data_IF_782516922558
#
_entry.id   IF_782516922558
#
_cell.length_a   1.000
_cell.length_b   1.000
_cell.length_c   1.000
_cell.angle_alpha   90.00
_cell.angle_beta   90.00
_cell.angle_gamma   90.00
#
_symmetry.space_group_name_H-M   'P 1'
#
loop_
_entity.id
_entity.type
_entity.pdbx_description
1 polymer ?
#
# COMPACT_ATOMS: atom_id res chain seq x y z
N UNK A 1 -14.95 38.27 -62.94
CA UNK A 1 -15.52 38.51 -61.14
C UNK A 1 -16.91 38.73 -61.80
N UNK A 2 -17.75 37.75 -61.33
CA UNK A 2 -19.04 38.29 -61.07
C UNK A 2 -19.68 38.25 -59.41
N UNK A 3 -20.40 39.05 -58.84
CA UNK A 3 -20.56 39.56 -57.66
C UNK A 3 -21.36 38.38 -56.94
N UNK A 4 -21.03 38.22 -55.77
CA UNK A 4 -21.67 37.27 -54.88
C UNK A 4 -23.38 37.17 -55.07
N UNK A 5 -24.27 37.91 -55.77
CA UNK A 5 -25.16 37.84 -55.58
C UNK A 5 -25.81 37.77 -57.00
N UNK A 6 -25.03 37.50 -57.67
CA UNK A 6 -25.48 36.84 -58.97
C UNK A 6 -26.21 35.44 -59.23
N UNK A 7 -27.30 34.91 -59.39
CA UNK A 7 -27.60 33.85 -59.61
C UNK A 7 -27.44 33.11 -60.85
N UNK A 8 -26.26 32.04 -60.99
CA UNK A 8 -26.41 31.56 -62.53
C UNK A 8 -27.04 30.76 -63.09
N UNK A 9 -27.52 31.10 -64.25
CA UNK A 9 -28.60 30.21 -65.11
C UNK A 9 -28.06 29.57 -66.06
N UNK A 10 -28.95 27.92 -65.89
CA UNK A 10 -28.72 26.93 -67.11
C UNK A 10 -28.41 27.75 -68.65
N UNK A 11 -27.08 27.75 -69.54
CA UNK A 11 -26.63 27.99 -70.63
C UNK A 11 -25.95 29.25 -70.34
N UNK A 12 -26.11 29.85 -69.86
CA UNK A 12 -24.63 30.75 -69.03
C UNK A 12 -23.97 30.43 -69.34
N UNK A 13 -23.03 31.36 -70.19
CA UNK A 13 -21.19 31.00 -70.84
C UNK A 13 -20.61 31.61 -69.38
N UNK A 14 -19.83 31.20 -68.37
CA UNK A 14 -18.74 31.53 -67.93
C UNK A 14 -17.24 31.76 -68.41
N UNK A 15 -16.92 32.94 -68.45
CA UNK A 15 -14.95 33.10 -69.19
C UNK A 15 -14.52 32.54 -67.42
N UNK A 16 -13.74 31.47 -67.45
CA UNK A 16 -13.11 30.89 -66.22
C UNK A 16 -11.10 32.20 -66.66
N UNK A 17 -10.78 32.73 -66.37
CA UNK A 17 -9.76 33.17 -66.28
C UNK A 17 -8.67 32.10 -66.33
N UNK A 18 -7.46 31.89 -67.34
CA UNK A 18 -6.77 31.01 -67.18
C UNK A 18 -5.69 31.48 -66.56
N UNK A 19 -5.01 30.56 -65.43
CA UNK A 19 -3.84 30.90 -64.61
C UNK A 19 -3.30 31.70 -64.98
N UNK A 20 -1.88 32.48 -64.99
CA UNK A 20 -0.60 32.97 -65.45
C UNK A 20 0.58 32.32 -64.56
N UNK A 21 0.85 31.42 -65.40
CA UNK A 21 1.92 30.53 -64.45
C UNK A 21 2.87 31.42 -63.46
N UNK A 22 2.84 31.42 -62.57
CA UNK A 22 3.62 31.85 -61.56
C UNK A 22 5.02 30.89 -61.23
N UNK A 23 5.80 31.93 -61.47
CA UNK A 23 7.65 31.00 -61.38
C UNK A 23 7.71 31.02 -60.08
N UNK A 24 8.20 29.69 -59.38
CA UNK A 24 8.24 29.09 -58.60
C UNK A 24 9.40 30.24 -58.03
N UNK A 25 9.66 30.17 -56.11
CA UNK A 25 10.48 30.92 -55.67
C UNK A 25 11.52 30.02 -55.64
N UNK A 26 12.94 30.96 -55.60
CA UNK A 26 13.61 29.35 -55.22
C UNK A 26 14.14 29.13 -54.52
N UNK A 27 14.51 27.92 -53.83
CA UNK A 27 14.72 26.96 -52.84
C UNK A 27 15.32 27.56 -52.13
N UNK A 28 14.97 27.68 -50.63
CA UNK A 28 15.11 27.89 -49.71
C UNK A 28 15.62 27.14 -48.98
N UNK A 29 17.11 27.20 -48.42
CA UNK A 29 17.48 26.39 -47.59
C UNK A 29 16.77 25.65 -46.14
N UNK A 30 16.49 24.65 -46.17
CA UNK A 30 15.44 24.07 -45.02
C UNK A 30 16.85 23.56 -44.33
N UNK A 31 16.96 23.81 -43.30
CA UNK A 31 18.07 23.01 -42.24
C UNK A 31 17.54 21.58 -42.11
N UNK A 32 18.36 20.33 -42.46
CA UNK A 32 17.62 18.98 -42.26
C UNK A 32 17.25 18.75 -40.97
N UNK A 33 16.39 17.84 -40.75
CA UNK A 33 15.17 18.01 -39.52
C UNK A 33 16.39 17.53 -38.03
N UNK A 34 17.08 16.78 -38.54
CA UNK A 34 18.30 16.73 -36.96
C UNK A 34 18.86 17.63 -36.62
N UNK A 35 19.21 18.99 -37.20
CA UNK A 35 19.41 19.83 -36.81
C UNK A 35 18.70 21.03 -36.30
N UNK A 36 17.81 20.95 -36.57
CA UNK A 36 16.43 21.90 -36.00
C UNK A 36 16.21 21.09 -34.76
N UNK A 37 15.57 19.94 -34.60
CA UNK A 37 15.78 19.35 -33.11
C UNK A 37 16.95 19.14 -32.41
N UNK A 38 17.93 19.38 -32.48
CA UNK A 38 19.06 19.65 -31.63
C UNK A 38 18.90 21.22 -31.02
N UNK A 39 18.92 22.18 -31.98
CA UNK A 39 19.32 23.41 -31.68
C UNK A 39 17.38 23.86 -30.72
N UNK A 40 16.63 23.17 -30.53
CA UNK A 40 15.22 23.72 -29.86
C UNK A 40 15.35 22.95 -28.39
N UNK A 41 16.63 22.32 -28.74
CA UNK A 41 16.83 21.38 -26.84
C UNK A 41 17.61 22.75 -25.98
N UNK A 42 16.30 22.94 -24.61
CA UNK A 42 17.33 23.80 -23.93
C UNK A 42 18.57 23.19 -23.45
N UNK A 43 19.71 24.03 -23.17
CA UNK A 43 21.18 23.57 -22.93
C UNK A 43 21.50 24.36 -21.60
N UNK A 44 22.24 24.00 -20.84
CA UNK A 44 22.67 24.61 -19.51
C UNK A 44 24.43 24.20 -19.78
N UNK A 45 25.05 25.34 -19.74
CA UNK A 45 26.39 25.25 -20.01
C UNK A 45 27.07 25.31 -18.30
N UNK A 46 27.99 24.34 -18.00
CA UNK A 46 28.43 24.10 -16.90
C UNK A 46 30.19 24.03 -17.13
N UNK A 47 30.82 24.64 -16.53
CA UNK A 47 32.31 24.41 -16.23
C UNK A 47 32.49 23.08 -14.76
N UNK A 48 33.48 22.56 -15.62
CA UNK A 48 33.84 21.30 -14.62
C UNK A 48 34.57 21.72 -13.53
N UNK A 49 34.31 21.58 -12.25
CA UNK A 49 35.17 22.00 -10.90
C UNK A 49 35.69 20.74 -10.43
N UNK A 50 36.59 21.21 -8.89
CA UNK A 50 37.11 20.71 -8.51
C UNK A 50 36.05 19.30 -7.62
N UNK A 51 36.37 17.63 -8.14
CA UNK A 51 35.21 16.84 -7.58
C UNK A 51 34.20 16.67 -8.29
N UNK A 52 33.97 17.51 -9.78
CA UNK A 52 33.24 17.25 -10.36
C UNK A 52 33.64 15.83 -11.48
N UNK A 53 32.49 15.01 -11.56
CA UNK A 53 31.97 14.18 -12.19
C UNK A 53 31.43 13.67 -13.42
N UNK A 54 31.18 13.29 -14.48
CA UNK A 54 30.09 13.14 -15.39
C UNK A 54 28.79 11.93 -14.67
N UNK A 55 28.74 11.99 -14.18
CA UNK A 55 27.92 10.91 -12.58
C UNK A 55 27.26 12.32 -11.85
N UNK A 56 28.07 13.04 -10.89
CA UNK A 56 27.53 13.88 -10.29
C UNK A 56 26.69 15.00 -10.89
N UNK A 57 27.31 15.46 -11.81
CA UNK A 57 26.84 16.17 -13.21
C UNK A 57 25.30 15.71 -13.61
N UNK A 58 25.35 14.51 -14.13
CA UNK A 58 24.12 13.94 -14.76
C UNK A 58 22.93 13.46 -13.69
N UNK A 59 23.52 12.85 -12.14
CA UNK A 59 22.40 12.91 -11.17
C UNK A 59 22.18 14.44 -10.65
N UNK A 60 23.00 15.80 -10.98
CA UNK A 60 22.23 16.94 -10.38
C UNK A 60 21.49 17.44 -11.77
N UNK A 61 21.46 17.29 -12.69
CA UNK A 61 20.16 17.65 -14.02
C UNK A 61 19.44 17.02 -14.21
N UNK A 62 19.63 15.38 -13.57
CA UNK A 62 18.32 14.49 -14.26
C UNK A 62 18.62 14.00 -15.71
N UNK A 63 19.75 14.29 -16.07
CA UNK A 63 20.03 13.78 -17.08
C UNK A 63 20.96 12.45 -17.24
N UNK A 64 20.63 11.50 -18.65
CA UNK A 64 20.87 10.32 -18.35
C UNK A 64 23.04 11.02 -19.10
N UNK A 65 24.00 10.13 -18.59
CA UNK A 65 25.06 10.41 -18.53
C UNK A 65 25.77 9.98 -20.10
N UNK A 66 24.80 9.08 -20.84
CA UNK A 66 25.31 8.54 -22.20
C UNK A 66 25.28 9.46 -23.12
N UNK A 67 23.51 10.43 -22.59
CA UNK A 67 22.79 11.90 -23.26
C UNK A 67 23.81 12.89 -23.28
N UNK A 68 24.94 13.37 -21.96
CA UNK A 68 25.40 14.29 -21.92
C UNK A 68 27.00 13.78 -22.92
N UNK A 69 27.27 12.63 -22.85
CA UNK A 69 28.32 12.28 -23.61
C UNK A 69 28.38 12.30 -24.92
N UNK A 70 27.13 12.32 -25.69
CA UNK A 70 26.75 12.03 -27.02
C UNK A 70 26.44 13.24 -27.57
N UNK A 71 25.82 14.38 -26.57
CA UNK A 71 25.68 15.91 -26.87
C UNK A 71 26.57 16.42 -27.19
N UNK A 72 28.09 16.24 -26.27
CA UNK A 72 29.44 16.72 -26.07
C UNK A 72 30.53 16.12 -27.20
N UNK A 73 29.93 15.01 -27.59
CA UNK A 73 31.14 14.21 -28.60
C UNK A 73 32.05 13.33 -27.61
N UNK A 74 31.73 13.11 -26.52
CA UNK A 74 32.81 12.39 -25.43
C UNK A 74 32.81 10.93 -25.58
N UNK A 75 33.82 10.72 -25.78
CA UNK A 75 34.35 9.29 -26.17
C UNK A 75 34.41 8.32 -24.73
N UNK A 76 34.70 8.89 -23.13
CA UNK A 76 34.91 8.39 -22.40
C UNK A 76 34.00 9.09 -21.16
N UNK A 77 33.63 8.31 -19.90
CA UNK A 77 33.09 8.98 -19.12
C UNK A 77 34.59 10.03 -17.92
N UNK A 78 34.69 9.89 -18.09
CA UNK A 78 36.54 10.72 -17.74
C UNK A 78 35.63 12.59 -18.12
N UNK A 79 35.72 13.30 -17.18
CA UNK A 79 35.63 14.76 -17.44
C UNK A 79 37.01 15.61 -16.51
N UNK A 80 37.49 16.51 -17.40
CA UNK A 80 38.50 17.53 -16.87
C UNK A 80 37.95 18.80 -16.00
N UNK A 81 39.19 19.16 -15.20
CA UNK A 81 39.16 20.31 -14.66
C UNK A 81 38.82 21.22 -15.00
N UNK A 82 38.03 22.38 -15.58
CA UNK A 82 38.12 23.73 -16.65
C UNK A 82 37.44 23.20 -17.72
N UNK A 83 36.92 22.09 -18.31
CA UNK A 83 36.29 21.65 -19.15
C UNK A 83 34.68 22.05 -19.16
N UNK A 84 34.32 22.75 -20.47
CA UNK A 84 32.97 22.86 -20.59
C UNK A 84 32.29 21.93 -21.27
N UNK A 85 30.98 22.08 -20.54
CA UNK A 85 30.17 20.93 -20.72
C UNK A 85 28.75 21.27 -20.82
N UNK A 86 27.80 20.80 -21.91
CA UNK A 86 26.69 21.06 -22.56
C UNK A 86 25.60 20.15 -22.41
N UNK A 87 24.76 20.70 -21.62
CA UNK A 87 24.01 19.34 -20.94
C UNK A 87 22.41 19.77 -21.14
N UNK A 88 21.93 18.84 -22.09
CA UNK A 88 20.52 18.89 -23.08
C UNK A 88 19.21 18.26 -21.95
N UNK A 89 18.52 19.93 -21.22
CA UNK A 89 17.52 19.53 -20.65
C UNK A 89 16.53 18.66 -21.20
N UNK A 90 16.21 19.07 -22.27
CA UNK A 90 15.72 17.81 -23.45
C UNK A 90 15.54 16.54 -23.16
N UNK A 91 16.68 16.03 -22.38
CA UNK A 91 16.53 14.99 -22.40
C UNK A 91 16.46 14.19 -20.74
N UNK A 92 16.11 15.26 -20.14
CA UNK A 92 16.01 14.92 -18.60
C UNK A 92 15.19 13.52 -18.60
N UNK A 93 15.54 12.41 -17.77
CA UNK A 93 14.65 11.31 -17.55
C UNK A 93 13.44 12.07 -16.62
N UNK A 94 12.24 11.12 -16.99
CA UNK A 94 11.17 11.10 -16.20
C UNK A 94 11.65 10.73 -14.96
N UNK A 95 11.49 12.03 -13.64
CA UNK A 95 12.31 11.36 -12.54
C UNK A 95 11.01 10.22 -11.92
N UNK A 96 11.41 9.26 -11.39
CA UNK A 96 10.70 8.13 -10.90
C UNK A 96 9.08 8.95 -10.08
N UNK A 97 8.05 8.46 -10.51
CA UNK A 97 7.04 8.61 -10.05
C UNK A 97 6.90 8.01 -8.87
N UNK A 98 6.05 9.16 -7.25
CA UNK A 98 6.14 8.55 -6.31
C UNK A 98 5.51 6.84 -6.09
N UNK A 99 6.62 6.21 -6.34
CA UNK A 99 5.89 4.94 -5.88
C UNK A 99 5.47 4.85 -4.61
N UNK A 100 3.97 4.13 -5.47
CA UNK A 100 3.01 3.89 -4.05
C UNK A 100 3.43 3.20 -3.22
N UNK A 101 3.53 3.77 -1.60
CA UNK A 101 3.81 3.02 -0.75
C UNK A 101 2.62 2.48 -0.19
N UNK A 102 2.61 1.35 0.03
CA UNK A 102 1.43 0.44 0.61
C UNK A 102 0.56 1.09 1.46
N UNK A 103 -0.39 1.92 1.78
CA UNK A 103 -1.08 2.57 2.89
C UNK A 103 -1.42 1.68 3.67
N UNK A 104 -1.14 1.60 5.06
CA UNK A 104 -1.62 0.21 5.75
C UNK A 104 -3.11 0.80 6.24
N UNK A 105 -4.26 -0.64 5.84
CA UNK A 105 -5.43 -0.12 5.94
C UNK A 105 -5.51 0.26 7.60
N UNK A 106 -7.01 0.85 7.43
CA UNK A 106 -7.16 1.51 8.97
C UNK A 106 -8.02 0.68 9.55
N UNK A 107 -7.35 0.95 11.14
CA UNK A 107 -7.45 -0.15 11.87
C UNK A 107 -9.06 -0.41 12.75
N UNK A 108 -9.56 -1.94 12.52
CA UNK A 108 -10.94 -2.16 13.37
C UNK A 108 -11.18 -1.74 14.62
N UNK A 109 -12.33 -0.98 14.41
CA UNK A 109 -12.79 -0.65 16.05
C UNK A 109 -12.91 -2.08 16.42
N UNK A 110 -13.02 -1.89 17.99
CA UNK A 110 -13.58 -2.87 19.61
C UNK A 110 -14.21 -3.48 18.86
N UNK A 111 -14.15 -5.42 18.75
CA UNK A 111 -15.48 -5.84 19.13
C UNK A 111 -16.20 -5.70 20.04
N UNK A 112 -17.90 -5.86 20.04
CA UNK A 112 -18.86 -5.56 20.71
C UNK A 112 -19.08 -6.87 21.49
N UNK A 113 -19.05 -7.41 22.87
CA UNK A 113 -19.20 -8.43 23.40
C UNK A 113 -20.51 -8.66 23.26
N UNK A 114 -20.92 -10.24 22.92
CA UNK A 114 -22.23 -10.07 22.86
C UNK A 114 -23.05 -11.30 24.33
N UNK A 115 -22.25 -12.64 24.67
CA UNK A 115 -22.40 -13.55 25.38
C UNK A 115 -21.15 -14.11 25.66
N UNK A 116 -20.95 -14.46 26.88
CA UNK A 116 -21.78 -14.29 27.81
C UNK A 116 -21.92 -12.97 28.17
N UNK A 117 -23.30 -12.60 28.91
CA UNK A 117 -23.56 -11.62 29.67
C UNK A 117 -22.25 -11.22 30.87
N UNK A 118 -21.93 -9.65 30.82
CA UNK A 118 -21.10 -9.69 32.07
C UNK A 118 -21.33 -9.98 33.45
N UNK A 119 -20.56 -10.61 33.93
CA UNK A 119 -20.47 -11.31 35.31
C UNK A 119 -21.40 -12.81 35.21
N UNK A 120 -22.09 -13.55 34.40
CA UNK A 120 -22.79 -14.54 33.93
C UNK A 120 -22.21 -16.04 35.05
N UNK A 121 -23.24 -16.51 35.56
CA UNK A 121 -22.48 -17.92 36.52
C UNK A 121 -22.77 -18.94 35.71
N UNK A 122 -21.53 -19.98 35.33
CA UNK A 122 -21.36 -21.30 34.95
C UNK A 122 -20.89 -22.21 36.05
N UNK A 123 -21.56 -22.95 36.36
CA UNK A 123 -21.98 -24.03 37.50
C UNK A 123 -21.50 -25.43 36.82
N UNK A 124 -21.62 -26.45 37.63
CA UNK A 124 -21.22 -27.51 37.08
C UNK A 124 -22.54 -28.66 36.26
N UNK A 125 -23.35 -27.83 36.28
CA UNK A 125 -24.71 -27.94 35.44
C UNK A 125 -24.41 -27.45 33.70
N UNK A 126 -23.47 -26.63 33.73
CA UNK A 126 -23.30 -26.13 32.57
C UNK A 126 -21.64 -26.62 31.64
N UNK A 127 -21.56 -27.70 30.95
CA UNK A 127 -20.85 -28.12 30.21
C UNK A 127 -19.44 -27.52 29.55
N UNK A 128 -20.39 -26.33 28.76
CA UNK A 128 -19.64 -25.42 27.92
C UNK A 128 -19.91 -24.20 28.01
N UNK A 129 -18.87 -23.45 28.14
CA UNK A 129 -19.26 -21.72 27.95
C UNK A 129 -18.75 -21.23 26.73
N UNK A 130 -19.57 -20.86 25.94
CA UNK A 130 -19.00 -20.06 24.47
C UNK A 130 -19.27 -18.67 24.72
N UNK A 131 -17.92 -18.18 24.30
CA UNK A 131 -17.39 -16.57 24.14
C UNK A 131 -18.26 -16.53 22.76
N UNK A 132 -18.72 -14.79 22.53
CA UNK A 132 -19.56 -14.29 21.39
C UNK A 132 -19.53 -12.87 20.97
N UNK A 133 -19.03 -12.74 20.06
CA UNK A 133 -19.32 -11.24 19.59
C UNK A 133 -19.61 -10.57 18.36
N UNK A 134 -19.50 -9.60 18.44
CA UNK A 134 -19.85 -8.94 17.01
C UNK A 134 -18.90 -8.83 16.15
N UNK A 135 -18.96 -9.10 14.79
CA UNK A 135 -18.31 -9.11 14.00
C UNK A 135 -17.52 -7.70 13.59
N UNK A 136 -16.47 -7.03 13.67
CA UNK A 136 -15.96 -6.09 13.04
C UNK A 136 -15.60 -5.52 12.23
N UNK A 137 -16.12 -6.51 10.86
CA UNK A 137 -16.66 -6.60 9.40
C UNK A 137 -16.00 -7.74 8.69
N UNK A 138 -15.76 -7.81 7.56
CA UNK A 138 -14.84 -9.43 6.84
C UNK A 138 -13.21 -9.25 7.11
N UNK A 139 -13.04 -9.66 8.11
CA UNK A 139 -11.63 -9.89 7.72
C UNK A 139 -11.00 -10.68 6.65
N UNK A 140 -9.65 -10.17 6.66
CA UNK A 140 -9.01 -10.90 5.20
C UNK A 140 -8.55 -12.27 5.98
N UNK A 141 -7.75 -12.79 4.67
CA UNK A 141 -7.05 -14.28 4.75
C UNK A 141 -6.20 -14.45 6.18
N UNK A 142 -5.47 -13.24 6.27
CA UNK A 142 -4.22 -13.03 7.02
C UNK A 142 -4.72 -12.32 8.68
N UNK A 143 -6.10 -12.50 8.38
CA UNK A 143 -6.71 -11.66 9.97
C UNK A 143 -7.54 -12.94 10.45
N UNK A 144 -7.89 -12.46 12.27
CA UNK A 144 -8.14 -13.12 12.67
C UNK A 144 -8.67 -12.32 14.54
N UNK A 145 -9.49 -13.13 14.71
CA UNK A 145 -9.54 -12.54 16.21
C UNK A 145 -8.73 -13.53 17.00
N UNK A 146 -7.80 -12.57 17.75
CA UNK A 146 -7.22 -12.93 18.99
C UNK A 146 -8.27 -13.36 20.04
N UNK A 147 -8.32 -14.11 20.68
CA UNK A 147 -9.39 -14.51 22.04
C UNK A 147 -8.25 -14.98 23.25
N UNK A 148 -8.81 -13.89 24.36
CA UNK A 148 -7.98 -14.14 25.19
C UNK A 148 -8.94 -14.46 26.48
N UNK A 149 -8.53 -15.47 27.42
CA UNK A 149 -9.10 -15.63 28.48
C UNK A 149 -7.81 -16.10 29.66
N UNK A 150 -8.34 -15.23 31.07
CA UNK A 150 -7.87 -14.78 31.90
C UNK A 150 -8.89 -15.82 32.89
N UNK A 151 -7.90 -16.46 33.92
CA UNK A 151 -8.45 -17.05 35.47
C UNK A 151 -7.80 -15.69 36.56
N UNK A 152 -8.36 -14.85 36.65
CA UNK A 152 -8.01 -13.61 37.78
C UNK A 152 -7.73 -14.12 39.38
N UNK A 153 -8.54 -15.14 39.24
CA UNK A 153 -8.71 -16.06 40.69
C UNK A 153 -7.70 -16.69 41.22
N UNK A 154 -7.51 -18.02 40.14
CA UNK A 154 -6.53 -18.92 40.46
C UNK A 154 -4.94 -18.17 40.80
N UNK A 155 -4.31 -19.19 42.30
CA UNK A 155 -3.03 -19.06 42.51
C UNK A 155 -2.01 -18.83 41.67
N UNK A 156 -2.09 -19.65 40.37
CA UNK A 156 -1.39 -19.69 39.38
C UNK A 156 -1.98 -19.01 37.72
N UNK A 157 -0.98 -18.16 37.10
CA UNK A 157 -1.48 -17.67 35.75
C UNK A 157 -1.99 -18.64 35.06
N UNK A 158 -3.21 -18.46 35.06
CA UNK A 158 -3.70 -19.45 33.85
C UNK A 158 -4.45 -18.77 32.75
N UNK A 159 -4.02 -18.90 31.52
CA UNK A 159 -4.74 -18.06 30.19
C UNK A 159 -4.65 -18.71 29.02
N UNK A 160 -5.38 -18.68 28.29
CA UNK A 160 -5.58 -18.65 26.76
C UNK A 160 -5.25 -17.58 26.06
N UNK A 161 -4.80 -18.30 25.02
CA UNK A 161 -4.50 -17.20 23.59
C UNK A 161 -5.08 -17.69 22.26
N UNK A 162 -6.21 -17.57 21.91
CA UNK A 162 -6.33 -18.50 20.85
C UNK A 162 -6.60 -18.02 19.92
N UNK A 163 -6.70 -18.10 18.33
CA UNK A 163 -6.74 -17.51 17.52
C UNK A 163 -8.08 -18.02 16.70
N UNK A 164 -8.64 -16.75 16.29
CA UNK A 164 -9.90 -18.14 15.24
C UNK A 164 -10.79 -16.64 14.38
N UNK A 165 -11.41 -17.15 12.77
CA UNK A 165 -11.59 -16.56 11.96
C UNK A 165 -13.39 -16.46 12.86
N UNK A 166 -14.08 -16.94 12.77
CA UNK A 166 -15.21 -17.23 13.12
C UNK A 166 -15.26 -16.27 14.88
N UNK A 167 -16.77 -15.82 15.06
CA UNK A 167 -17.62 -14.74 15.95
C UNK A 167 -17.67 -15.61 17.03
N UNK A 168 -17.56 -16.72 17.04
CA UNK A 168 -17.39 -17.57 18.63
C UNK A 168 -16.26 -18.28 19.01
N UNK A 169 -15.93 -18.57 20.19
CA UNK A 169 -15.51 -19.39 20.60
C UNK A 169 -16.00 -19.86 22.02
N UNK A 170 -15.02 -21.71 22.15
CA UNK A 170 -15.69 -22.54 23.43
C UNK A 170 -14.73 -22.64 23.93
N UNK A 171 -14.91 -21.72 25.23
CA UNK A 171 -13.80 -22.30 25.97
C UNK A 171 -13.26 -23.88 26.52
N UNK A 172 -12.73 -24.03 26.28
CA UNK A 172 -11.80 -25.73 26.48
C UNK A 172 -12.16 -26.04 28.05
N UNK A 173 -12.67 -27.19 28.44
CA UNK A 173 -13.13 -28.22 29.39
C UNK A 173 -12.12 -27.96 29.85
N UNK A 174 -10.74 -28.35 29.51
CA UNK A 174 -9.31 -28.50 30.33
C UNK A 174 -9.00 -27.03 30.87
N UNK A 175 -9.26 -25.99 30.65
CA UNK A 175 -9.46 -24.48 31.40
C UNK A 175 -10.52 -24.58 32.85
N UNK A 176 -11.52 -25.19 32.74
CA UNK A 176 -12.09 -25.11 33.99
C UNK A 176 -11.60 -25.42 35.00
N UNK A 177 -12.03 -24.57 36.52
CA UNK A 177 -11.41 -25.09 37.36
C UNK A 177 -11.29 -26.38 37.92
N UNK A 178 -10.53 -26.82 38.80
CA UNK A 178 -10.48 -28.60 39.43
C UNK A 178 -10.69 -28.09 40.64
N UNK A 179 -11.37 -27.28 41.64
CA UNK A 179 -11.77 -27.28 42.74
C UNK A 179 -13.15 -26.56 42.44
N UNK A 180 -13.74 -26.30 43.79
CA UNK A 180 -15.60 -26.22 44.48
C UNK A 180 -15.34 -24.75 44.28
N UNK A 181 -14.23 -23.68 44.45
CA UNK A 181 -14.47 -22.33 44.13
C UNK A 181 -15.04 -21.85 43.34
N UNK A 182 -15.55 -20.93 42.80
CA UNK A 182 -15.84 -19.96 41.67
C UNK A 182 -14.57 -19.50 41.24
N UNK A 183 -14.44 -19.52 40.12
CA UNK A 183 -13.04 -18.51 39.89
C UNK A 183 -13.61 -17.99 38.55
N UNK A 184 -13.25 -16.54 38.51
CA UNK A 184 -13.54 -15.43 38.05
C UNK A 184 -12.86 -15.38 36.93
N UNK A 185 -13.41 -15.65 35.52
CA UNK A 185 -12.76 -15.89 34.11
C UNK A 185 -13.16 -14.13 33.57
N UNK A 186 -11.64 -13.30 33.31
CA UNK A 186 -11.71 -12.20 32.84
C UNK A 186 -11.18 -12.82 31.23
N UNK A 187 -11.78 -12.21 30.07
CA UNK A 187 -11.77 -12.45 28.53
C UNK A 187 -12.26 -10.72 28.11
N UNK A 188 -11.59 -10.88 26.60
CA UNK A 188 -11.50 -9.74 25.25
C UNK A 188 -10.96 -10.29 23.97
N UNK A 189 -11.61 -9.61 23.20
CA UNK A 189 -10.91 -10.15 21.84
C UNK A 189 -10.42 -9.26 21.31
N UNK A 190 -9.23 -9.13 20.33
CA UNK A 190 -8.42 -8.40 19.55
C UNK A 190 -8.55 -8.56 18.27
N UNK A 191 -9.04 -8.00 16.91
CA UNK A 191 -8.77 -8.18 15.66
C UNK A 191 -7.09 -8.03 15.60
N UNK A 192 -6.41 -9.54 14.69
CA UNK A 192 -4.80 -9.33 14.55
C UNK A 192 -5.03 -9.34 13.16
N UNK A 193 -3.46 -9.23 13.12
CA UNK A 193 -3.43 -9.53 11.51
C UNK A 193 -1.89 -10.25 11.43
N UNK A 194 -1.96 -11.59 11.11
CA UNK A 194 -1.05 -12.41 10.99
C UNK A 194 -0.08 -11.53 10.13
N UNK A 195 2.06 -11.31 10.07
CA UNK A 195 2.57 -10.00 9.74
C UNK A 195 4.05 -11.08 9.25
N UNK A 196 4.01 -12.33 10.00
CA UNK A 196 4.84 -12.87 9.48
C UNK A 196 5.24 -14.56 10.42
N UNK A 197 5.84 -15.55 9.80
CA UNK A 197 6.05 -16.67 10.86
C UNK A 197 7.22 -16.28 11.65
N UNK A 198 7.39 -17.22 12.63
CA UNK A 198 8.38 -17.31 13.93
C UNK A 198 9.58 -18.23 12.83
N UNK A 199 11.11 -18.42 13.54
CA UNK A 199 11.84 -19.43 13.00
C UNK A 199 10.85 -21.18 13.24
N UNK A 200 10.42 -21.11 14.19
CA UNK A 200 9.79 -22.52 14.51
C UNK A 200 8.25 -22.57 13.43
N UNK A 201 8.06 -21.79 12.83
CA UNK A 201 6.79 -21.70 12.01
C UNK A 201 6.11 -21.24 12.32
N UNK A 202 5.62 -21.01 13.49
CA UNK A 202 4.29 -20.52 14.27
C UNK A 202 4.27 -18.88 13.64
N UNK A 203 2.89 -18.78 13.68
CA UNK A 203 2.00 -17.26 13.22
C UNK A 203 2.33 -16.04 14.10
N UNK A 204 3.20 -15.25 13.40
CA UNK A 204 3.40 -13.67 14.21
C UNK A 204 2.05 -13.00 13.69
N UNK A 205 1.44 -12.80 15.01
CA UNK A 205 0.43 -11.96 15.63
C UNK A 205 0.35 -10.31 15.78
N UNK A 206 0.06 -9.29 14.99
CA UNK A 206 0.25 -7.91 15.29
C UNK A 206 -1.25 -7.75 15.77
N UNK A 207 -1.50 -6.39 16.28
CA UNK A 207 -3.04 -5.92 16.84
C UNK A 207 -3.38 -5.24 15.15
N UNK A 208 -4.72 -5.27 14.46
CA UNK A 208 -5.19 -4.84 13.63
C UNK A 208 -6.59 -4.02 13.51
N UNK A 209 -6.69 -3.63 14.63
CA UNK A 209 -7.48 -3.28 15.40
C UNK A 209 -7.71 -2.91 16.95
N UNK A 210 -8.46 -2.00 17.05
CA UNK A 210 -8.80 -1.70 19.13
C UNK A 210 -9.28 -2.66 19.53
N UNK A 211 -8.80 -3.34 20.90
CA UNK A 211 -8.89 -3.99 22.24
C UNK A 211 -10.78 -4.00 22.07
N UNK A 212 -11.44 -5.36 22.37
CA UNK A 212 -12.74 -5.24 23.34
C UNK A 212 -12.77 -4.72 24.66
N UNK A 213 -13.90 -4.38 25.35
CA UNK A 213 -13.80 -4.29 26.26
C UNK A 213 -13.93 -5.31 27.01
N UNK A 214 -13.50 -5.63 28.04
CA UNK A 214 -13.16 -6.61 29.41
C UNK A 214 -14.38 -7.15 30.13
N UNK A 215 -14.53 -8.21 30.03
CA UNK A 215 -15.59 -9.42 30.42
C UNK A 215 -14.93 -10.15 31.23
N UNK A 216 -16.34 -9.97 32.44
CA UNK A 216 -15.91 -11.74 33.27
C UNK A 216 -16.95 -12.11 33.41
N UNK A 217 -16.81 -13.68 33.77
CA UNK A 217 -17.97 -14.97 33.85
C UNK A 217 -17.14 -15.44 35.25
N UNK A 218 -18.32 -15.91 36.11
CA UNK A 218 -17.69 -16.99 36.97
C UNK A 218 -17.99 -18.58 36.21
N UNK A 219 -16.86 -19.22 36.72
CA UNK A 219 -16.78 -21.12 36.54
C UNK A 219 -16.77 -21.68 37.35
N UNK A 220 -17.38 -22.90 38.30
CA UNK A 220 -17.24 -23.42 39.09
C UNK A 220 -16.59 -25.30 38.75
N UNK A 221 -14.87 -25.75 38.99
CA UNK A 221 -14.97 -26.90 38.68
C UNK A 221 -15.80 -27.61 39.67
N UNK A 222 -15.19 -29.15 39.45
CA UNK A 222 -15.94 -30.33 40.47
C UNK A 222 -16.01 -30.22 41.30
N UNK A 223 -16.91 -30.92 41.96
CA UNK A 223 -16.77 -31.78 43.30
C UNK A 223 -15.79 -32.40 43.64
N UNK A 224 -14.69 -32.91 44.65
CA UNK A 224 -13.91 -33.75 44.98
C UNK A 224 -14.49 -35.67 44.91
N UNK A 225 -14.04 -35.89 44.19
CA UNK A 225 -14.20 -37.42 43.78
C UNK A 225 -14.07 -38.35 45.71
N UNK A 226 -15.14 -38.53 46.02
CA UNK A 226 -15.57 -39.13 47.40
C UNK A 226 -14.67 -40.16 47.36
N UNK A 227 -14.16 -40.52 48.53
CA UNK A 227 -13.05 -41.28 48.75
C UNK A 227 -13.38 -42.88 48.41
N UNK A 228 -12.49 -43.91 47.84
CA UNK A 228 -12.98 -45.53 48.20
C UNK A 228 -13.07 -46.23 48.97
N UNK A 229 -14.51 -46.34 48.70
CA UNK A 229 -15.05 -47.25 49.92
C UNK A 229 -14.71 -48.39 50.29
N UNK A 230 -13.90 -49.01 51.48
CA UNK A 230 -13.07 -50.28 51.71
C UNK A 230 -14.19 -51.83 51.22
#
# INVERSE_FOLDING_TARGET
NLPSSCPISVGQRLLIPYPTPTIPPPPTNTPLADIATKQACETVPITVQENDTLSSISLNYAVPMAAIKEFNGLTTDNVFLGQSLLVPLCMRAATPGPTPTATLPPPYPAPNLLLPADGAAFTLANDVVTLQWASVGTLRDVEAYQVIVEDVTASQTRRITDYVTDTKYIVPTSFRPRDNVAHVMRWWIIPVRQTGVDEQGQPIWVASGAASDKRVFTWVGVTVQGTPNP
#
